data_IF_185346601641
#
_entry.id   IF_185346601641
#
_cell.length_a   1.000
_cell.length_b   1.000
_cell.length_c   1.000
_cell.angle_alpha   90.00
_cell.angle_beta   90.00
_cell.angle_gamma   90.00
#
_symmetry.space_group_name_H-M   'P 1'
#
loop_
_entity.id
_entity.type
_entity.pdbx_description
1 polymer ?
#
# COMPACT_ATOMS: atom_id res chain seq x y z
N UNK A 1 -41.50 55.89 -7.62
CA UNK A 1 -40.37 56.21 -7.16
C UNK A 1 -40.06 54.69 -7.59
N UNK A 2 -39.39 54.07 -9.14
CA UNK A 2 -38.84 53.17 -9.27
C UNK A 2 -37.55 53.08 -8.97
N UNK A 3 -37.15 51.50 -8.01
CA UNK A 3 -35.77 51.55 -8.65
C UNK A 3 -35.37 50.09 -9.31
N UNK A 4 -34.55 50.29 -9.98
CA UNK A 4 -34.17 49.87 -11.65
C UNK A 4 -33.10 48.16 -10.55
N UNK A 5 -34.13 47.26 -11.41
CA UNK A 5 -32.76 45.84 -10.71
C UNK A 5 -31.28 46.09 -10.89
N UNK A 6 -30.73 45.99 -10.06
CA UNK A 6 -29.14 45.41 -10.31
C UNK A 6 -28.59 44.34 -11.20
N UNK A 7 -29.55 43.41 -11.72
CA UNK A 7 -29.82 42.07 -12.38
C UNK A 7 -29.17 42.71 -13.87
N UNK A 8 -29.63 43.27 -14.04
CA UNK A 8 -30.14 43.81 -15.68
C UNK A 8 -28.36 44.26 -16.21
N UNK A 9 -27.95 44.97 -15.72
CA UNK A 9 -26.48 45.47 -15.52
C UNK A 9 -25.09 44.61 -15.60
N UNK A 10 -25.39 44.14 -15.00
CA UNK A 10 -24.55 43.02 -14.85
C UNK A 10 -24.41 41.77 -15.64
N UNK A 11 -25.26 41.33 -16.27
CA UNK A 11 -25.92 40.85 -17.92
C UNK A 11 -24.95 41.43 -19.16
N UNK A 12 -25.49 42.75 -18.84
CA UNK A 12 -24.92 43.88 -20.58
C UNK A 12 -23.25 43.85 -19.71
N UNK A 13 -22.65 44.29 -18.90
CA UNK A 13 -21.16 43.98 -18.85
C UNK A 13 -20.96 42.86 -19.10
N UNK A 14 -20.92 41.77 -19.22
CA UNK A 14 -20.22 40.40 -19.20
C UNK A 14 -20.41 40.31 -20.90
N UNK A 15 -21.52 40.50 -21.44
CA UNK A 15 -21.21 40.76 -23.23
C UNK A 15 -20.50 41.57 -23.69
N UNK A 16 -19.93 42.42 -23.15
CA UNK A 16 -18.86 43.73 -23.87
C UNK A 16 -17.51 42.89 -23.32
N UNK A 17 -17.23 41.85 -22.69
CA UNK A 17 -16.22 41.42 -22.31
C UNK A 17 -15.92 40.05 -23.24
N UNK A 18 -16.30 39.81 -23.85
CA UNK A 18 -16.20 38.74 -24.84
C UNK A 18 -16.56 39.00 -26.40
N UNK A 19 -16.76 40.11 -26.92
CA UNK A 19 -17.05 41.19 -28.26
C UNK A 19 -15.87 41.19 -28.76
N UNK A 20 -14.98 40.27 -28.78
CA UNK A 20 -13.53 40.67 -29.31
C UNK A 20 -12.92 38.93 -29.86
N UNK A 21 -13.39 38.39 -29.31
CA UNK A 21 -13.05 36.63 -29.92
C UNK A 21 -13.33 36.18 -31.02
N UNK A 22 -12.95 36.56 -32.22
CA UNK A 22 -12.88 35.75 -33.26
C UNK A 22 -13.24 34.10 -33.64
N UNK A 23 -14.30 34.17 -34.25
CA UNK A 23 -14.53 32.61 -34.49
C UNK A 23 -12.79 31.41 -34.60
N UNK A 24 -12.56 31.31 -34.08
CA UNK A 24 -11.37 30.24 -34.11
C UNK A 24 -12.02 28.73 -34.74
N UNK A 25 -11.81 28.42 -36.22
CA UNK A 25 -12.05 27.16 -36.42
C UNK A 25 -12.00 25.69 -35.70
N UNK A 26 -13.12 25.44 -35.77
CA UNK A 26 -13.10 23.74 -35.37
C UNK A 26 -12.08 22.73 -35.95
N UNK A 27 -11.57 22.76 -34.94
CA UNK A 27 -10.52 21.78 -35.05
C UNK A 27 -9.72 21.33 -33.41
N UNK A 28 -10.13 20.09 -33.20
CA UNK A 28 -10.08 19.52 -32.76
C UNK A 28 -8.89 20.01 -31.32
N UNK A 29 -10.10 20.18 -30.09
CA UNK A 29 -9.42 20.67 -28.87
C UNK A 29 -9.89 19.47 -28.10
N UNK A 30 -8.99 18.07 -27.69
CA UNK A 30 -9.50 17.23 -27.00
C UNK A 30 -9.98 17.64 -25.61
N UNK A 31 -11.04 17.45 -25.35
CA UNK A 31 -11.94 17.70 -23.89
C UNK A 31 -11.05 17.32 -22.67
N UNK A 32 -10.66 18.42 -21.86
CA UNK A 32 -9.77 17.84 -21.02
C UNK A 32 -10.68 16.79 -20.15
N UNK A 33 -10.02 15.78 -19.79
CA UNK A 33 -10.77 14.47 -19.24
C UNK A 33 -10.97 15.19 -17.59
N UNK A 34 -11.88 14.31 -17.14
CA UNK A 34 -12.31 14.54 -15.93
C UNK A 34 -11.19 13.79 -15.12
N UNK A 35 -10.71 15.00 -14.06
CA UNK A 35 -9.45 14.99 -12.80
C UNK A 35 -10.00 13.92 -11.84
N UNK A 36 -10.88 13.51 -11.72
CA UNK A 36 -11.53 11.85 -10.82
C UNK A 36 -11.66 10.73 -11.23
N UNK A 37 -11.21 10.93 -12.82
CA UNK A 37 -10.81 9.59 -12.93
C UNK A 37 -9.26 9.31 -12.93
N UNK A 38 -8.90 8.36 -12.21
CA UNK A 38 -7.85 7.86 -11.98
C UNK A 38 -7.48 7.28 -13.70
N UNK A 39 -6.15 8.05 -13.86
CA UNK A 39 -5.49 7.62 -15.24
C UNK A 39 -6.18 6.29 -15.39
N UNK A 40 -6.42 5.70 -16.88
CA UNK A 40 -7.04 4.74 -17.08
C UNK A 40 -6.05 3.89 -17.01
N UNK A 41 -5.25 2.77 -15.98
CA UNK A 41 -4.43 1.84 -16.17
C UNK A 41 -4.49 0.77 -17.28
N UNK A 42 -3.58 1.15 -18.05
CA UNK A 42 -3.86 0.20 -19.51
C UNK A 42 -2.56 -1.21 -18.48
N UNK A 43 -3.56 -1.60 -17.77
CA UNK A 43 -3.92 -3.24 -16.81
C UNK A 43 -4.30 -4.39 -18.01
N UNK A 44 -3.17 -4.60 -18.93
CA UNK A 44 -3.61 -5.52 -19.80
C UNK A 44 -3.65 -6.95 -18.88
N UNK A 45 -5.31 -6.65 -18.95
CA UNK A 45 -6.18 -8.07 -18.22
C UNK A 45 -6.43 -9.21 -19.31
N UNK A 46 -5.60 -10.57 -19.56
CA UNK A 46 -5.85 -11.44 -20.58
C UNK A 46 -7.24 -12.01 -20.14
N UNK A 47 -7.88 -13.09 -20.78
CA UNK A 47 -9.09 -13.67 -21.12
C UNK A 47 -9.75 -14.48 -20.17
N UNK A 48 -8.70 -14.80 -19.30
CA UNK A 48 -9.03 -15.29 -17.75
C UNK A 48 -9.30 -14.20 -16.67
N UNK A 49 -9.31 -12.98 -17.05
CA UNK A 49 -8.81 -12.11 -15.67
C UNK A 49 -7.75 -11.54 -15.15
N UNK A 50 -6.31 -12.34 -15.77
CA UNK A 50 -5.19 -12.48 -15.13
C UNK A 50 -4.71 -11.12 -15.29
N UNK A 51 -3.79 -10.19 -14.25
CA UNK A 51 -3.18 -9.12 -14.27
C UNK A 51 -1.96 -9.42 -14.53
N UNK A 52 -0.75 -8.47 -15.38
CA UNK A 52 0.17 -8.69 -15.61
C UNK A 52 0.78 -7.43 -15.03
N UNK A 53 2.09 -7.36 -14.39
CA UNK A 53 2.98 -6.65 -13.70
C UNK A 53 4.11 -6.60 -14.00
N UNK A 54 4.56 -5.77 -13.50
CA UNK A 54 5.96 -5.23 -13.81
C UNK A 54 6.60 -5.14 -12.16
N UNK A 55 7.67 -6.21 -11.89
CA UNK A 55 8.23 -6.22 -10.07
C UNK A 55 9.67 -6.16 -10.64
N UNK A 56 10.35 -5.76 -9.57
CA UNK A 56 11.79 -5.72 -9.36
C UNK A 56 12.55 -7.26 -9.35
N UNK A 57 13.68 -7.56 -9.66
CA UNK A 57 14.13 -8.86 -9.54
C UNK A 57 14.82 -8.14 -8.80
N UNK A 58 15.37 -7.06 -7.85
CA UNK A 58 15.95 -6.85 -6.42
C UNK A 58 15.34 -7.29 -4.91
N UNK A 59 14.86 -8.70 -4.62
CA UNK A 59 13.88 -9.00 -3.79
C UNK A 59 15.15 -8.76 -2.30
N UNK A 60 13.93 -7.97 -1.69
CA UNK A 60 14.53 -8.47 -0.25
C UNK A 60 14.68 -9.89 0.49
N UNK A 61 16.15 -10.80 -0.13
CA UNK A 61 15.78 -11.98 0.14
C UNK A 61 15.32 -12.01 2.42
N UNK A 62 14.65 -12.98 2.88
CA UNK A 62 14.30 -13.42 3.66
C UNK A 62 14.79 -14.79 4.00
N UNK A 63 15.33 -15.73 4.20
CA UNK A 63 15.94 -16.92 4.52
C UNK A 63 15.83 -17.38 3.16
N UNK A 64 16.15 -16.76 2.28
CA UNK A 64 16.47 -17.83 0.78
C UNK A 64 17.75 -18.03 0.61
N UNK A 65 18.03 -18.54 -0.27
CA UNK A 65 19.36 -18.73 -1.04
C UNK A 65 19.51 -17.89 -1.98
N UNK A 66 18.72 -17.73 -2.33
CA UNK A 66 18.94 -15.97 -4.17
C UNK A 66 17.83 -16.32 -4.37
N UNK A 67 17.57 -15.10 -5.40
CA UNK A 67 16.70 -14.34 -6.16
C UNK A 67 15.98 -15.88 -6.59
N UNK A 68 16.40 -16.48 -7.62
CA UNK A 68 15.51 -17.39 -8.04
C UNK A 68 14.71 -18.64 -7.43
N UNK A 69 15.65 -18.86 -6.51
CA UNK A 69 15.01 -20.29 -5.39
C UNK A 69 13.74 -19.02 -4.42
N UNK A 70 13.83 -17.42 -4.30
CA UNK A 70 12.51 -16.91 -3.92
C UNK A 70 11.39 -16.65 -5.45
N UNK A 71 11.82 -16.60 -6.10
CA UNK A 71 11.13 -16.51 -7.27
C UNK A 71 10.10 -17.77 -7.69
N UNK A 72 10.95 -18.18 -7.75
CA UNK A 72 10.16 -20.31 -7.60
C UNK A 72 9.08 -20.53 -6.37
N UNK A 73 9.56 -19.95 -5.06
CA UNK A 73 8.67 -20.39 -4.14
C UNK A 73 7.56 -18.97 -4.32
N UNK A 74 7.61 -18.18 -5.00
CA UNK A 74 6.33 -17.36 -4.67
C UNK A 74 5.34 -17.97 -6.02
N UNK A 75 6.24 -18.18 -6.98
CA UNK A 75 5.26 -18.96 -8.09
C UNK A 75 4.52 -19.80 -7.95
N UNK A 76 5.12 -20.93 -6.95
CA UNK A 76 4.51 -21.48 -6.12
C UNK A 76 3.28 -21.31 -5.60
N UNK A 77 3.70 -20.34 -4.45
CA UNK A 77 2.91 -20.00 -2.77
C UNK A 77 1.85 -19.52 -3.88
N UNK A 78 1.79 -18.40 -4.64
CA UNK A 78 0.80 -17.52 -5.03
C UNK A 78 0.11 -18.35 -6.20
N UNK A 79 0.44 -19.27 -7.01
CA UNK A 79 -0.14 -19.81 -8.25
C UNK A 79 0.55 -18.83 -9.60
N UNK A 80 1.74 -17.64 -8.99
CA UNK A 80 1.66 -16.87 -10.23
C UNK A 80 2.46 -17.59 -11.00
N UNK A 81 2.45 -16.47 -12.62
CA UNK A 81 3.40 -17.43 -13.63
C UNK A 81 5.01 -16.18 -14.33
N UNK A 82 5.51 -16.18 -13.77
CA UNK A 82 6.93 -15.68 -14.14
C UNK A 82 7.13 -15.35 -15.97
N UNK A 83 6.97 -14.33 -16.56
CA UNK A 83 7.30 -14.38 -18.05
C UNK A 83 8.97 -13.84 -18.06
N UNK A 84 9.03 -12.97 -18.96
CA UNK A 84 10.99 -12.40 -19.26
C UNK A 84 10.85 -11.62 -17.86
N UNK A 85 11.82 -11.96 -17.51
CA UNK A 85 12.91 -11.35 -16.11
C UNK A 85 14.29 -11.07 -16.88
N UNK A 86 15.06 -10.18 -16.20
CA UNK A 86 16.33 -9.21 -16.35
C UNK A 86 16.69 -9.23 -15.11
N UNK A 87 18.07 -8.68 -14.90
CA UNK A 87 18.62 -8.51 -13.80
C UNK A 87 18.10 -7.17 -12.78
N UNK A 88 17.23 -6.59 -13.56
CA UNK A 88 16.62 -5.44 -13.07
C UNK A 88 14.65 -5.54 -12.55
N UNK A 89 14.16 -6.28 -13.54
CA UNK A 89 13.02 -6.50 -13.47
C UNK A 89 12.48 -7.73 -14.03
N UNK A 90 11.41 -8.36 -13.78
CA UNK A 90 10.25 -9.87 -14.11
C UNK A 90 9.22 -8.96 -14.37
N UNK A 91 8.56 -9.59 -14.97
CA UNK A 91 7.04 -9.48 -15.72
C UNK A 91 6.57 -10.95 -14.68
N UNK A 92 5.14 -10.37 -14.31
CA UNK A 92 4.66 -11.43 -13.76
C UNK A 92 2.97 -11.12 -13.83
N UNK A 93 2.31 -13.04 -14.62
CA UNK A 93 1.05 -12.86 -14.02
C UNK A 93 0.52 -13.28 -13.09
N UNK A 94 -0.46 -12.37 -12.57
CA UNK A 94 -0.72 -13.17 -11.15
C UNK A 94 -1.97 -13.57 -11.27
N UNK A 95 -2.54 -14.64 -10.58
CA UNK A 95 -3.50 -14.85 -9.75
C UNK A 95 -5.05 -13.94 -10.48
N UNK A 96 -5.88 -15.09 -10.93
CA UNK A 96 -6.98 -14.42 -11.38
C UNK A 96 -7.58 -13.63 -10.35
N UNK A 97 -8.21 -12.78 -9.89
CA UNK A 97 -8.81 -11.75 -8.70
C UNK A 97 -7.29 -11.21 -7.95
N UNK A 98 -6.58 -10.83 -7.74
CA UNK A 98 -5.58 -10.29 -7.65
C UNK A 98 -5.33 -9.05 -8.43
N UNK A 99 -5.10 -7.82 -8.06
CA UNK A 99 -4.65 -6.53 -8.25
C UNK A 99 -3.29 -6.13 -8.20
N UNK A 100 -3.32 -5.50 -8.98
CA UNK A 100 -1.96 -4.32 -8.55
C UNK A 100 -2.36 -3.03 -8.16
N UNK A 101 -1.81 -1.90 -7.79
CA UNK A 101 -1.74 -0.58 -7.10
C UNK A 101 -0.76 0.22 -7.10
N UNK A 102 -0.88 1.09 -8.66
CA UNK A 102 -0.02 1.91 -8.62
C UNK A 102 0.19 3.02 -7.78
N UNK A 103 1.42 2.94 -7.02
CA UNK A 103 1.99 4.41 -6.69
C UNK A 103 2.66 5.31 -7.26
N UNK A 104 2.79 6.63 -6.91
CA UNK A 104 4.00 7.47 -7.87
C UNK A 104 4.59 6.38 -7.42
N UNK A 105 5.34 5.86 -6.49
CA UNK A 105 6.90 5.23 -6.70
C UNK A 105 6.88 3.64 -6.31
N UNK A 106 5.94 3.06 -6.33
CA UNK A 106 5.66 1.50 -5.45
C UNK A 106 4.44 0.93 -6.31
N UNK A 107 4.88 0.11 -6.74
CA UNK A 107 3.65 -1.13 -7.42
C UNK A 107 3.33 -1.75 -6.18
N UNK A 108 1.93 -1.65 -5.54
CA UNK A 108 1.12 -2.67 -4.24
C UNK A 108 0.78 -3.75 -5.31
N UNK A 109 0.67 -5.18 -4.65
CA UNK A 109 0.41 -6.38 -4.96
C UNK A 109 -0.50 -6.69 -3.84
N UNK A 110 -1.79 -6.57 -4.39
CA UNK A 110 -3.31 -7.18 -3.21
C UNK A 110 -3.62 -8.12 -3.80
N UNK A 111 -4.31 -9.33 -3.08
CA UNK A 111 -4.86 -10.36 -3.26
C UNK A 111 -6.14 -10.75 -3.89
N UNK A 112 -6.91 -11.53 -3.75
CA UNK A 112 -8.31 -10.94 -4.14
C UNK A 112 -9.34 -11.07 -2.65
N UNK A 113 -8.75 -10.87 -1.51
CA UNK A 113 -9.32 -10.20 -0.14
C UNK A 113 -9.02 -8.90 0.22
N UNK A 114 -7.96 -8.14 -1.00
CA UNK A 114 -7.73 -6.82 -0.86
C UNK A 114 -6.54 -6.79 0.33
N UNK A 115 -5.73 -8.20 0.51
CA UNK A 115 -4.53 -8.15 1.72
C UNK A 115 -3.47 -7.61 0.89
N UNK A 116 -2.69 -6.81 1.18
CA UNK A 116 -1.33 -6.64 0.94
C UNK A 116 -0.27 -7.36 0.88
N UNK A 117 -0.41 -8.24 -0.43
CA UNK A 117 0.83 -9.08 -0.24
C UNK A 117 2.38 -8.84 -0.76
N UNK A 118 2.60 -7.60 -1.72
CA UNK A 118 3.91 -7.45 -1.87
C UNK A 118 3.81 -5.46 -2.14
N UNK A 119 5.21 -4.98 -2.30
CA UNK A 119 5.53 -3.70 -2.94
C UNK A 119 6.55 -3.70 -3.57
N UNK A 120 6.83 -3.50 -4.91
CA UNK A 120 7.57 -3.16 -5.83
C UNK A 120 8.14 -1.62 -6.25
N UNK A 121 9.75 -1.43 -6.41
CA UNK A 121 9.97 -0.26 -6.62
C UNK A 121 10.46 -0.61 -7.65
N UNK A 122 10.69 0.39 -8.69
CA UNK A 122 11.18 0.03 -10.34
C UNK A 122 12.16 1.43 -10.24
N UNK A 123 12.02 2.21 -9.32
CA UNK A 123 12.88 3.65 -9.17
C UNK A 123 14.93 3.77 -9.80
N UNK A 124 15.20 2.21 -10.34
CA UNK A 124 16.40 1.80 -10.68
C UNK A 124 17.46 2.22 -9.70
N UNK A 125 18.46 1.49 -9.88
CA UNK A 125 19.95 1.73 -8.57
C UNK A 125 19.45 0.62 -7.50
N UNK A 126 19.62 1.45 -5.97
CA UNK A 126 19.32 0.85 -5.03
C UNK A 126 18.23 1.38 -4.38
N UNK A 127 17.45 1.71 -4.96
CA UNK A 127 15.80 2.15 -4.97
C UNK A 127 14.94 1.44 -5.51
N UNK A 128 15.38 0.19 -6.23
CA UNK A 128 14.26 -1.03 -6.66
C UNK A 128 14.37 -1.96 -5.79
N UNK A 129 13.08 -2.29 -5.54
CA UNK A 129 13.05 -3.82 -4.48
C UNK A 129 11.76 -4.14 -4.81
N UNK A 130 11.72 -5.64 -4.85
CA UNK A 130 10.68 -6.39 -4.22
C UNK A 130 10.75 -6.64 -3.09
N UNK A 131 9.47 -6.49 -2.06
CA UNK A 131 9.51 -6.63 -0.66
C UNK A 131 7.92 -7.47 -0.59
N UNK A 132 8.04 -8.92 -0.31
CA UNK A 132 6.94 -9.45 -0.10
C UNK A 132 6.52 -9.34 1.84
N UNK A 133 5.91 -9.19 1.95
CA UNK A 133 4.90 -9.23 2.97
C UNK A 133 4.80 -10.68 3.87
N UNK A 134 5.10 -10.86 4.87
CA UNK A 134 4.49 -12.00 5.83
C UNK A 134 3.19 -11.77 6.43
N UNK A 135 2.49 -13.32 6.56
CA UNK A 135 1.43 -12.89 7.30
C UNK A 135 0.83 -12.57 8.51
N UNK A 136 2.01 -12.32 9.57
CA UNK A 136 2.18 -11.67 11.04
C UNK A 136 3.12 -10.33 10.74
N UNK A 137 2.86 -9.17 11.40
CA UNK A 137 3.77 -8.01 11.28
C UNK A 137 3.67 -7.56 12.60
N UNK A 138 4.27 -6.42 13.07
CA UNK A 138 4.42 -5.89 14.32
C UNK A 138 3.88 -4.41 13.96
N UNK A 139 3.30 -3.96 14.54
CA UNK A 139 2.47 -2.24 14.54
C UNK A 139 2.28 -1.47 15.57
N UNK A 140 3.28 -0.40 15.50
CA UNK A 140 3.29 0.79 16.50
C UNK A 140 2.20 1.85 15.95
N UNK A 141 1.28 1.86 17.18
CA UNK A 141 0.10 2.90 17.20
C UNK A 141 0.48 4.06 18.45
N UNK A 142 0.19 5.00 18.11
CA UNK A 142 -0.42 6.60 19.61
C UNK A 142 -1.38 6.00 20.10
N UNK A 143 -1.00 5.51 21.40
CA UNK A 143 -2.33 5.55 22.21
C UNK A 143 -3.33 6.70 22.12
N UNK A 144 -4.41 6.74 22.46
CA UNK A 144 -5.53 7.88 22.31
C UNK A 144 -5.53 7.44 24.35
N UNK A 145 -4.92 9.19 24.15
CA UNK A 145 -4.58 9.49 25.87
C UNK A 145 -6.19 10.05 26.12
N UNK A 146 -7.67 9.32 26.13
CA UNK A 146 -8.51 9.72 26.82
C UNK A 146 -8.74 8.71 28.08
N UNK A 147 -8.30 7.45 28.33
CA UNK A 147 -8.04 6.52 29.21
C UNK A 147 -6.96 7.59 30.46
N UNK A 148 -7.51 7.42 31.70
CA UNK A 148 -6.97 7.88 32.67
C UNK A 148 -5.40 6.68 32.63
N UNK A 149 -4.43 6.70 32.25
CA UNK A 149 -3.12 6.15 32.56
C UNK A 149 -3.04 5.42 34.20
N UNK A 150 -2.85 4.69 34.47
CA UNK A 150 -2.84 4.22 35.51
C UNK A 150 -0.83 4.77 36.41
N UNK A 151 -0.32 5.42 35.41
CA UNK A 151 1.04 5.59 35.62
C UNK A 151 0.86 7.49 35.54
N UNK A 152 -0.16 7.68 36.43
CA UNK A 152 -0.30 9.28 36.97
C UNK A 152 1.05 9.40 37.52
N UNK A 153 2.21 9.77 37.08
CA UNK A 153 3.20 10.12 36.92
C UNK A 153 3.23 11.56 37.45
N UNK A 154 3.73 12.06 38.44
CA UNK A 154 3.01 14.02 38.73
C UNK A 154 4.09 14.56 38.03
N UNK A 155 5.17 13.92 37.15
CA UNK A 155 5.44 14.79 36.31
C UNK A 155 5.09 15.04 34.35
N UNK A 156 4.56 16.39 34.23
CA UNK A 156 3.83 16.73 33.36
C UNK A 156 4.87 16.62 32.00
N UNK A 157 6.19 17.13 31.79
CA UNK A 157 7.10 16.71 30.96
C UNK A 157 7.18 15.38 30.82
N UNK A 158 7.28 14.02 31.41
CA UNK A 158 6.87 12.88 31.18
C UNK A 158 5.71 12.48 30.33
N UNK A 159 4.57 13.00 30.30
CA UNK A 159 3.43 12.36 29.94
C UNK A 159 2.68 12.66 28.74
N UNK A 160 4.12 12.02 27.66
CA UNK A 160 3.57 11.70 26.61
C UNK A 160 2.72 10.53 26.46
N UNK A 161 1.44 10.03 25.08
CA UNK A 161 0.79 9.24 25.58
C UNK A 161 1.24 7.78 25.42
N UNK A 162 0.99 6.70 25.82
CA UNK A 162 1.41 5.63 25.85
C UNK A 162 1.07 5.20 24.64
N UNK A 163 2.36 3.79 23.62
CA UNK A 163 2.05 3.67 22.45
C UNK A 163 1.78 2.31 22.83
N UNK A 164 0.91 1.64 21.53
CA UNK A 164 0.17 0.27 21.99
C UNK A 164 1.41 -0.12 20.71
N UNK A 165 1.67 -1.30 20.75
CA UNK A 165 2.54 -2.38 20.01
C UNK A 165 1.58 -3.56 19.62
N UNK A 166 1.18 -4.06 18.48
CA UNK A 166 0.29 -4.96 18.48
C UNK A 166 1.02 -5.90 17.29
N UNK A 167 0.68 -7.44 17.55
CA UNK A 167 0.92 -8.16 16.06
C UNK A 167 -0.25 -8.16 15.39
N UNK A 168 -0.41 -7.93 14.30
CA UNK A 168 -1.35 -8.36 13.59
C UNK A 168 -1.34 -9.39 12.69
N UNK A 169 -2.39 -10.11 12.13
CA UNK A 169 -2.88 -11.33 11.32
C UNK A 169 -3.56 -10.59 10.01
N UNK A 170 -2.53 -9.98 9.49
CA UNK A 170 -2.47 -9.68 7.85
C UNK A 170 -3.97 -10.40 7.00
N UNK A 171 -4.26 -11.53 7.18
CA UNK A 171 -4.89 -12.02 6.30
C UNK A 171 -6.61 -11.89 6.85
N UNK A 172 -6.60 -12.03 8.40
CA UNK A 172 -7.96 -12.09 8.70
C UNK A 172 -7.89 -10.09 9.23
N UNK A 173 -7.02 -9.31 9.34
CA UNK A 173 -7.20 -7.95 9.35
C UNK A 173 -7.39 -7.77 10.83
N UNK A 174 -6.86 -8.79 12.32
CA UNK A 174 -7.24 -8.69 13.72
C UNK A 174 -5.92 -8.82 14.30
N UNK A 175 -6.23 -8.13 15.72
CA UNK A 175 -5.11 -7.73 16.27
C UNK A 175 -5.10 -9.04 17.21
N UNK A 176 -3.81 -10.52 17.15
CA UNK A 176 -3.50 -11.54 18.09
C UNK A 176 -2.94 -10.86 19.17
N UNK A 177 -1.87 -10.23 19.35
CA UNK A 177 -1.48 -9.77 20.96
C UNK A 177 -1.41 -8.47 20.55
N UNK A 178 -0.84 -7.91 22.03
CA UNK A 178 -0.74 -6.33 22.24
C UNK A 178 0.23 -5.94 23.22
N UNK A 179 0.68 -5.22 23.08
CA UNK A 179 1.69 -4.93 24.46
C UNK A 179 1.67 -3.24 24.60
N UNK A 180 1.15 -2.51 25.69
CA UNK A 180 1.51 -0.93 26.07
C UNK A 180 2.59 -0.96 26.44
N UNK A 181 3.27 0.36 26.11
CA UNK A 181 4.54 0.68 25.88
C UNK A 181 4.78 2.08 26.05
N UNK A 182 5.90 2.62 26.79
CA UNK A 182 6.03 4.57 26.70
C UNK A 182 6.44 4.91 25.25
N UNK A 183 6.74 5.97 25.12
CA UNK A 183 6.70 6.83 23.92
C UNK A 183 8.45 6.84 23.58
N UNK A 184 9.38 6.13 25.03
CA UNK A 184 11.00 6.33 24.70
C UNK A 184 11.19 5.36 24.01
N UNK A 185 12.00 5.40 22.98
CA UNK A 185 12.78 5.09 22.19
C UNK A 185 13.48 3.33 22.79
N UNK A 186 13.92 3.59 23.65
CA UNK A 186 14.57 2.25 24.22
C UNK A 186 13.00 1.19 24.66
N UNK A 187 11.95 2.18 24.97
CA UNK A 187 11.04 0.91 25.47
C UNK A 187 10.24 0.55 24.44
N UNK A 188 10.25 1.49 23.54
CA UNK A 188 9.61 0.83 21.89
C UNK A 188 10.28 -0.37 21.64
N UNK A 189 12.03 0.03 21.65
CA UNK A 189 12.74 -0.96 21.26
C UNK A 189 12.36 -2.50 21.67
N UNK A 190 12.40 -2.57 23.26
CA UNK A 190 11.95 -3.35 24.00
C UNK A 190 10.75 -4.07 23.89
N UNK A 191 9.85 -3.68 22.99
CA UNK A 191 8.38 -3.84 23.18
C UNK A 191 8.53 -4.88 22.08
N UNK A 192 9.06 -4.40 21.11
CA UNK A 192 9.66 -5.15 19.93
C UNK A 192 10.13 -6.25 19.55
N UNK A 193 11.21 -6.01 20.56
CA UNK A 193 11.93 -7.21 20.71
C UNK A 193 11.33 -8.18 21.78
N UNK A 194 10.37 -7.89 22.87
CA UNK A 194 9.41 -9.07 23.02
C UNK A 194 8.19 -9.46 22.12
N UNK A 195 7.71 -8.67 21.51
CA UNK A 195 5.96 -8.99 20.72
C UNK A 195 7.57 -10.19 19.32
N UNK A 196 8.30 -9.57 18.82
CA UNK A 196 9.36 -10.99 18.39
C UNK A 196 9.55 -11.88 18.70
N UNK A 197 9.93 -12.02 20.11
CA UNK A 197 9.91 -13.13 20.78
C UNK A 197 9.03 -13.64 21.32
N UNK A 198 7.59 -13.48 20.77
CA UNK A 198 6.46 -14.05 21.60
C UNK A 198 6.17 -14.61 20.20
N UNK A 199 5.99 -13.78 18.86
CA UNK A 199 6.10 -14.58 17.49
C UNK A 199 7.17 -15.44 17.21
N UNK A 200 8.27 -15.77 17.41
CA UNK A 200 8.96 -16.93 17.78
C UNK A 200 8.79 -17.93 18.30
N UNK A 201 8.07 -18.00 19.11
CA UNK A 201 7.45 -18.51 19.96
C UNK A 201 5.89 -19.61 19.43
N UNK A 202 5.15 -18.60 19.04
CA UNK A 202 3.70 -18.82 18.69
C UNK A 202 3.81 -18.83 17.09
N UNK A 203 4.30 -18.46 16.27
CA UNK A 203 4.32 -18.83 14.84
C UNK A 203 6.07 -18.77 14.44
N UNK A 204 7.08 -19.99 14.77
CA UNK A 204 8.12 -20.02 14.19
C UNK A 204 8.59 -19.60 12.56
N UNK A 205 8.08 -19.79 12.13
CA UNK A 205 7.87 -19.65 10.75
C UNK A 205 7.52 -17.89 9.96
N UNK A 206 7.08 -17.14 10.93
CA UNK A 206 6.89 -16.14 10.77
C UNK A 206 7.65 -14.62 10.03
N UNK A 207 8.39 -15.23 9.89
CA UNK A 207 9.74 -14.90 9.07
C UNK A 207 9.21 -15.10 7.37
N UNK A 208 9.15 -15.97 7.31
CA UNK A 208 9.13 -16.53 6.16
C UNK A 208 7.69 -16.27 5.44
N UNK A 209 8.07 -15.02 3.96
CA UNK A 209 6.83 -14.55 3.38
C UNK A 209 5.53 -15.33 3.50
N UNK A 210 5.92 -16.67 2.82
CA UNK A 210 4.79 -17.47 2.55
C UNK A 210 4.32 -18.61 3.35
N UNK A 211 4.62 -18.55 4.63
CA UNK A 211 4.36 -19.15 5.41
C UNK A 211 3.09 -18.66 6.20
N UNK A 212 2.10 -19.82 6.39
CA UNK A 212 0.59 -19.66 7.04
C UNK A 212 -0.22 -18.91 6.33
N UNK A 213 -0.28 -18.45 5.50
CA UNK A 213 -1.00 -18.09 4.36
C UNK A 213 -2.05 -19.35 4.17
N UNK A 214 -3.55 -19.02 4.22
CA UNK A 214 -4.53 -20.48 3.73
C UNK A 214 -4.29 -20.78 2.27
N UNK A 215 -3.94 -19.85 1.37
CA UNK A 215 -3.51 -19.60 -0.36
C UNK A 215 -2.80 -20.71 0.00
N UNK A 216 -1.42 -20.63 0.29
CA UNK A 216 -0.39 -21.18 0.22
C UNK A 216 0.28 -22.17 0.95
N UNK A 217 -0.49 -22.33 1.87
CA UNK A 217 -0.08 -23.71 2.60
C UNK A 217 -1.49 -24.98 2.00
N UNK A 218 -2.17 -24.51 1.23
CA UNK A 218 -3.13 -25.41 0.98
C UNK A 218 -2.85 -26.33 -0.42
N UNK A 219 -1.49 -25.85 -1.38
CA UNK A 219 -0.50 -26.20 -2.19
C UNK A 219 0.00 -27.53 -2.16
N UNK A 220 -0.33 -28.63 -1.41
CA UNK A 220 0.45 -29.45 -0.87
C UNK A 220 -0.30 -31.05 -1.59
#
# INVERSE_FOLDING_TARGET
MNRPDKSSKARAALDQLFSGIAPADAKSASRPGNPFDAAGDDVSTDADGRVEVTLSTRIQLRGYPGADAFMKRMAEAWGLEWGTYDSVQAIAKLPAGWRSRRLPEVTQIVDGHDVLRAESSLQGGEMSYLKVNPRYYIDARKGFGWGKSSKASDDPDLDGPDWNCFVIDREKSIEVHELTTSSLKADMDNARATLLKWLDENYPKHRDPFAYWTDCEGAS
#
